data_IF_889710841747
#
_entry.id   IF_889710841747
#
_cell.length_a   1.000
_cell.length_b   1.000
_cell.length_c   1.000
_cell.angle_alpha   90.00
_cell.angle_beta   90.00
_cell.angle_gamma   90.00
#
_symmetry.space_group_name_H-M   'P 1'
#
loop_
_entity.id
_entity.type
_entity.pdbx_description
1 polymer ?
#
# COMPACT_ATOMS: atom_id res chain seq x y z
N UNK A 1 -30.92 -31.08 4.82
CA UNK A 1 -29.60 -31.30 3.67
C UNK A 1 -29.73 -30.02 3.13
N UNK A 2 -31.08 -29.17 3.06
CA UNK A 2 -30.73 -27.86 2.97
C UNK A 2 -29.59 -26.45 3.82
N UNK A 3 -29.56 -27.19 5.18
CA UNK A 3 -28.78 -26.25 5.84
C UNK A 3 -27.19 -26.14 5.44
N UNK A 4 -26.88 -27.40 5.64
CA UNK A 4 -25.55 -27.30 5.08
C UNK A 4 -24.83 -26.55 3.63
N UNK A 5 -25.81 -26.80 2.86
CA UNK A 5 -25.56 -26.15 1.54
C UNK A 5 -25.79 -25.06 1.34
N UNK A 6 -26.63 -24.32 2.63
CA UNK A 6 -26.78 -22.49 2.43
C UNK A 6 -26.13 -22.16 3.28
N UNK A 7 -25.01 -22.88 4.51
CA UNK A 7 -23.83 -22.61 5.56
C UNK A 7 -22.40 -22.56 4.11
N UNK A 8 -22.28 -23.48 3.17
CA UNK A 8 -21.40 -23.62 2.05
C UNK A 8 -21.20 -22.33 1.60
N UNK A 9 -22.46 -21.88 0.88
CA UNK A 9 -22.51 -20.50 0.29
C UNK A 9 -22.50 -19.40 0.79
N UNK A 10 -22.90 -19.24 1.80
CA UNK A 10 -22.06 -17.90 3.13
C UNK A 10 -20.95 -18.28 2.98
N UNK A 11 -20.12 -19.57 3.34
CA UNK A 11 -18.72 -19.71 3.56
C UNK A 11 -18.21 -19.00 2.42
N UNK A 12 -18.39 -19.51 0.93
CA UNK A 12 -17.52 -19.43 -0.34
C UNK A 12 -18.00 -17.56 -0.36
N UNK A 13 -18.95 -17.46 -0.06
CA UNK A 13 -19.56 -15.76 -0.43
C UNK A 13 -18.28 -15.01 0.48
N UNK A 14 -18.19 -15.19 1.44
CA UNK A 14 -17.21 -14.81 2.44
C UNK A 14 -15.71 -14.61 2.01
N UNK A 15 -15.38 -16.10 1.61
CA UNK A 15 -13.78 -16.16 1.49
C UNK A 15 -13.96 -15.68 -0.03
N UNK A 16 -14.40 -15.02 -0.33
CA UNK A 16 -14.50 -14.84 -2.30
C UNK A 16 -14.35 -12.82 -1.22
N UNK A 17 -15.15 -12.16 -0.25
CA UNK A 17 -14.84 -11.75 0.00
C UNK A 17 -13.42 -11.04 0.81
N UNK A 18 -12.83 -11.97 1.79
CA UNK A 18 -11.82 -12.20 2.06
C UNK A 18 -11.00 -11.75 1.29
N UNK A 19 -10.76 -12.64 -0.31
CA UNK A 19 -10.17 -12.93 -1.15
C UNK A 19 -9.73 -11.70 -1.54
N UNK A 20 -11.00 -10.98 -2.03
CA UNK A 20 -11.08 -9.26 -2.73
C UNK A 20 -10.33 -8.44 -1.70
N UNK A 21 -10.27 -8.36 -0.27
CA UNK A 21 -9.25 -7.41 0.89
C UNK A 21 -8.02 -7.47 0.53
N UNK A 22 -7.62 -8.71 0.62
CA UNK A 22 -6.13 -9.40 0.61
C UNK A 22 -5.87 -8.68 -0.71
N UNK A 23 -6.44 -9.10 -2.02
CA UNK A 23 -5.56 -8.86 -3.26
C UNK A 23 -5.61 -7.04 -3.41
N UNK A 24 -6.96 -6.29 -2.67
CA UNK A 24 -6.87 -4.64 -2.89
C UNK A 24 -5.51 -4.31 -1.99
N UNK A 25 -5.08 -5.06 -0.58
CA UNK A 25 -3.89 -4.84 -0.10
C UNK A 25 -2.95 -5.03 -0.86
N UNK A 26 -2.86 -6.08 -1.60
CA UNK A 26 -1.30 -6.43 -2.62
C UNK A 26 -1.24 -5.08 -3.46
N UNK A 27 -2.29 -4.31 -4.14
CA UNK A 27 -2.18 -3.49 -4.89
C UNK A 27 -2.04 -2.51 -4.02
N UNK A 28 -2.32 -1.89 -2.94
CA UNK A 28 -1.89 -1.13 -1.93
C UNK A 28 -0.14 -0.91 -1.95
N UNK A 29 0.46 -2.04 -1.69
CA UNK A 29 1.54 -2.02 -1.07
C UNK A 29 1.92 -2.22 -2.42
N UNK A 30 2.00 -2.70 -3.92
CA UNK A 30 2.78 -2.23 -5.19
C UNK A 30 2.71 -0.89 -5.10
N UNK A 31 1.36 -0.66 -5.29
CA UNK A 31 1.85 1.21 -5.69
C UNK A 31 2.34 1.93 -4.48
N UNK A 32 2.65 1.47 -2.90
CA UNK A 32 3.81 1.85 -2.44
C UNK A 32 4.87 1.81 -2.73
N UNK A 33 5.03 0.46 -3.07
CA UNK A 33 6.61 0.21 -3.55
C UNK A 33 7.18 0.50 -5.14
N UNK A 34 6.29 0.90 -5.41
CA UNK A 34 6.34 1.54 -7.12
C UNK A 34 7.09 2.83 -6.30
N UNK A 35 5.84 3.98 -5.92
CA UNK A 35 6.43 5.07 -5.43
C UNK A 35 7.76 5.31 -4.75
N UNK A 36 8.05 4.44 -4.43
CA UNK A 36 10.02 4.30 -3.58
C UNK A 36 10.90 4.36 -4.71
N UNK A 37 10.52 3.28 -5.67
CA UNK A 37 11.44 2.99 -6.66
C UNK A 37 11.45 4.46 -7.65
N UNK A 38 10.39 5.17 -7.98
CA UNK A 38 9.95 6.50 -8.39
C UNK A 38 11.12 7.40 -8.26
N UNK A 39 10.62 7.85 -6.78
CA UNK A 39 11.67 8.54 -5.94
C UNK A 39 13.38 8.22 -5.43
N UNK A 40 13.77 6.58 -5.70
CA UNK A 40 14.77 6.50 -6.07
C UNK A 40 15.40 6.48 -7.25
N UNK A 41 14.93 6.81 -8.63
CA UNK A 41 15.30 6.94 -9.66
C UNK A 41 15.61 8.61 -9.72
N UNK A 42 14.36 8.91 -8.93
CA UNK A 42 14.60 10.89 -9.02
C UNK A 42 16.08 11.32 -8.10
N UNK A 43 16.00 10.65 -7.30
CA UNK A 43 17.22 11.24 -6.71
C UNK A 43 18.70 10.72 -7.31
N UNK A 44 18.73 9.36 -8.38
CA UNK A 44 19.76 9.55 -9.25
C UNK A 44 20.04 9.80 -10.25
N UNK A 45 18.79 10.43 -11.07
CA UNK A 45 19.05 11.41 -12.01
C UNK A 45 19.29 13.51 -11.21
N UNK A 46 18.49 13.40 -10.01
CA UNK A 46 18.87 14.51 -9.30
C UNK A 46 20.57 14.67 -9.27
N UNK A 47 21.10 13.81 -8.68
CA UNK A 47 22.75 13.36 -8.63
C UNK A 47 23.50 13.88 -9.88
N UNK A 48 23.12 13.83 -10.95
CA UNK A 48 23.85 14.18 -12.43
C UNK A 48 23.83 15.25 -12.42
N UNK A 49 22.39 15.97 -12.43
CA UNK A 49 21.82 17.52 -13.11
C UNK A 49 22.27 18.37 -11.59
N UNK A 50 22.86 17.84 -10.53
CA UNK A 50 23.01 18.62 -9.39
C UNK A 50 24.33 19.20 -9.17
N UNK A 51 25.56 18.15 -9.96
CA UNK A 51 25.96 18.55 -10.13
C UNK A 51 26.88 19.84 -10.78
N UNK A 52 26.06 20.42 -11.40
CA UNK A 52 26.77 21.81 -12.77
C UNK A 52 25.81 22.62 -11.77
N UNK A 53 25.31 22.96 -10.89
CA UNK A 53 24.39 24.47 -9.96
C UNK A 53 25.21 25.16 -9.64
N UNK A 54 25.96 25.80 -10.44
CA UNK A 54 26.61 27.00 -10.26
C UNK A 54 25.78 28.03 -10.33
N UNK A 55 24.95 29.22 -10.14
CA UNK A 55 24.18 30.23 -9.68
C UNK A 55 22.77 29.36 -9.25
N UNK A 56 22.45 29.59 -8.25
CA UNK A 56 20.94 29.43 -7.74
C UNK A 56 20.65 30.48 -7.12
N UNK A 57 19.46 31.09 -6.89
CA UNK A 57 19.12 31.92 -6.58
C UNK A 57 18.71 31.30 -5.27
N UNK A 58 18.35 32.29 -4.17
CA UNK A 58 17.76 32.06 -2.68
C UNK A 58 16.58 31.21 -2.72
N UNK A 59 15.89 31.10 -3.50
CA UNK A 59 14.65 30.61 -3.50
C UNK A 59 14.31 29.24 -4.61
N UNK A 60 15.37 29.28 -5.62
CA UNK A 60 15.86 27.95 -5.80
C UNK A 60 16.13 26.75 -5.39
N UNK A 61 17.16 27.58 -4.13
CA UNK A 61 17.50 26.85 -3.02
C UNK A 61 16.93 26.18 -2.34
N UNK A 62 15.76 27.05 -1.87
CA UNK A 62 14.19 26.53 -0.94
C UNK A 62 13.55 25.50 -1.24
N UNK A 63 13.55 25.67 -2.63
CA UNK A 63 12.66 24.75 -3.54
C UNK A 63 13.11 23.63 -3.85
N UNK A 64 14.22 23.55 -3.39
CA UNK A 64 15.38 22.17 -4.34
C UNK A 64 14.67 21.45 -2.57
N UNK A 65 15.21 22.20 -1.71
CA UNK A 65 15.00 21.47 -0.16
C UNK A 65 13.84 20.94 0.33
N UNK A 66 12.80 21.96 -0.10
CA UNK A 66 11.66 21.59 -0.07
C UNK A 66 11.00 20.07 -0.90
N UNK A 67 11.41 20.40 -2.12
CA UNK A 67 11.20 19.17 -2.88
C UNK A 67 11.87 17.83 -2.23
N UNK A 68 13.05 17.71 -1.78
CA UNK A 68 13.72 16.66 -1.26
C UNK A 68 13.36 16.47 0.03
N UNK A 69 12.62 17.04 0.82
CA UNK A 69 11.62 16.64 2.47
C UNK A 69 10.36 16.27 1.88
N UNK A 70 9.82 16.45 0.46
CA UNK A 70 8.83 15.72 0.09
C UNK A 70 8.66 14.38 -0.07
N UNK A 71 10.22 14.48 -0.86
CA UNK A 71 10.28 13.26 -1.50
C UNK A 71 10.11 12.08 -0.17
N UNK A 72 11.36 12.67 0.66
CA UNK A 72 11.74 11.91 2.02
C UNK A 72 10.56 11.60 2.68
N UNK A 73 9.10 12.39 2.86
CA UNK A 73 8.13 12.12 3.50
C UNK A 73 7.57 10.92 2.58
N UNK A 74 7.15 10.86 1.25
CA UNK A 74 6.91 10.08 0.19
C UNK A 74 7.54 8.61 0.72
N UNK A 75 8.88 8.92 1.11
CA UNK A 75 9.22 7.56 1.06
C UNK A 75 8.80 7.03 2.62
N UNK A 76 8.85 7.77 3.71
CA UNK A 76 8.61 7.01 5.11
C UNK A 76 6.80 6.59 4.94
N UNK A 77 5.98 7.31 4.17
CA UNK A 77 4.73 7.04 4.32
C UNK A 77 4.60 5.89 3.33
N UNK A 78 5.15 5.47 2.39
CA UNK A 78 5.39 4.34 1.50
C UNK A 78 5.81 3.15 2.20
N UNK A 79 6.71 3.39 3.02
CA UNK A 79 7.38 2.57 4.08
C UNK A 79 6.74 1.92 5.05
N UNK A 80 5.42 3.19 5.50
CA UNK A 80 4.59 2.57 6.82
C UNK A 80 3.63 2.01 6.22
N UNK A 81 3.62 1.41 5.13
CA UNK A 81 2.30 1.07 4.17
C UNK A 81 2.94 -0.77 4.54
N UNK A 82 3.68 -0.63 3.93
CA UNK A 82 4.88 -1.87 3.73
C UNK A 82 4.90 -2.53 4.99
N UNK A 83 4.93 -2.31 5.90
CA UNK A 83 5.35 -2.48 7.19
C UNK A 83 4.43 -3.59 8.45
N UNK A 84 3.29 -3.00 7.67
CA UNK A 84 1.47 -3.59 7.92
C UNK A 84 1.78 -5.11 7.94
N UNK A 85 2.32 -5.89 6.86
CA UNK A 85 2.53 -6.98 6.58
C UNK A 85 1.95 -7.92 7.42
N UNK A 86 1.92 -8.26 8.62
CA UNK A 86 1.72 -9.16 9.49
C UNK A 86 -0.06 -8.81 9.23
N UNK A 87 -0.81 -9.93 8.60
CA UNK A 87 -1.40 -11.25 8.82
C UNK A 87 -1.59 -12.19 8.15
N UNK A 88 -2.21 -13.29 8.39
CA UNK A 88 -2.51 -14.44 7.94
C UNK A 88 -3.78 -14.91 8.34
N UNK A 89 -4.95 -15.15 8.08
CA UNK A 89 -5.55 -15.27 8.66
C UNK A 89 -7.03 -15.93 8.21
N UNK A 90 -6.99 -16.26 7.21
CA UNK A 90 -7.71 -17.12 6.15
C UNK A 90 -7.59 -18.41 6.50
N UNK A 91 -8.18 -19.62 6.51
CA UNK A 91 -8.20 -21.06 7.00
C UNK A 91 -8.62 -21.47 5.77
N UNK A 92 -7.79 -22.33 4.45
CA UNK A 92 -8.52 -22.99 3.60
C UNK A 92 -10.02 -24.14 4.47
N UNK A 93 -10.59 -24.16 4.01
CA UNK A 93 -11.54 -25.23 4.37
C UNK A 93 -10.86 -26.61 4.65
N UNK A 94 -10.04 -26.93 3.49
CA UNK A 94 -9.56 -27.51 3.25
C UNK A 94 -7.76 -28.37 3.83
N UNK A 95 -7.63 -26.89 3.84
CA UNK A 95 -6.40 -27.24 5.06
C UNK A 95 -6.61 -27.07 6.40
N UNK A 96 -7.94 -26.58 7.06
CA UNK A 96 -8.24 -26.70 8.34
C UNK A 96 -8.58 -28.45 8.84
N UNK A 97 -9.74 -29.11 7.52
CA UNK A 97 -10.11 -30.23 7.75
C UNK A 97 -8.55 -31.28 7.94
N UNK A 98 -7.69 -30.83 7.16
CA UNK A 98 -6.62 -31.84 7.33
C UNK A 98 -6.04 -31.44 8.39
N UNK A 99 -5.55 -30.79 8.81
CA UNK A 99 -4.73 -30.15 10.22
C UNK A 99 -5.86 -30.89 11.23
N UNK A 100 -6.96 -30.39 11.09
CA UNK A 100 -8.00 -30.92 12.21
C UNK A 100 -8.08 -32.93 12.14
N UNK A 101 -7.67 -33.55 11.67
CA UNK A 101 -8.15 -35.11 11.25
C UNK A 101 -9.50 -35.08 10.81
N UNK A 102 -10.19 -34.11 10.45
CA UNK A 102 -11.94 -34.13 10.51
C UNK A 102 -11.87 -34.29 8.71
N UNK A 103 -12.74 -35.98 8.79
CA UNK A 103 -13.42 -36.57 7.49
C UNK A 103 -14.47 -36.09 6.70
N UNK A 104 -14.87 -35.13 7.49
CA UNK A 104 -16.47 -34.31 7.20
C UNK A 104 -16.85 -33.39 7.69
N UNK A 105 -17.46 -32.46 6.72
CA UNK A 105 -17.75 -31.08 7.00
C UNK A 105 -18.69 -31.34 8.12
N UNK A 106 -19.10 -30.36 9.28
CA UNK A 106 -19.86 -30.34 10.29
C UNK A 106 -20.30 -28.99 10.15
N UNK A 107 -21.65 -28.77 10.34
CA UNK A 107 -22.44 -27.47 11.13
C UNK A 107 -21.53 -26.85 11.97
N UNK A 108 -21.14 -27.06 12.66
CA UNK A 108 -20.02 -26.44 13.90
C UNK A 108 -18.51 -25.48 13.30
N UNK A 109 -18.07 -26.51 12.21
CA UNK A 109 -16.76 -26.48 11.33
C UNK A 109 -17.01 -24.83 10.52
N UNK A 110 -18.06 -25.60 9.89
CA UNK A 110 -18.55 -24.14 8.94
C UNK A 110 -18.93 -22.64 9.45
N UNK A 111 -19.65 -23.20 10.86
CA UNK A 111 -20.01 -21.73 11.47
C UNK A 111 -18.55 -21.21 12.34
N UNK A 112 -17.39 -22.14 12.72
CA UNK A 112 -16.20 -21.27 13.40
C UNK A 112 -15.50 -20.85 12.13
N UNK A 113 -15.24 -21.24 10.77
CA UNK A 113 -14.48 -20.86 9.87
C UNK A 113 -15.35 -19.64 9.53
N UNK A 114 -17.01 -19.37 9.11
CA UNK A 114 -17.78 -18.23 8.66
C UNK A 114 -17.11 -17.57 9.71
N UNK A 115 -16.73 -17.34 11.09
CA UNK A 115 -17.12 -16.55 12.01
C UNK A 115 -15.59 -15.59 11.84
N UNK A 116 -14.70 -16.77 11.67
CA UNK A 116 -13.10 -16.41 11.69
C UNK A 116 -12.92 -15.61 10.45
N UNK A 117 -13.26 -15.93 9.43
CA UNK A 117 -13.35 -15.16 7.76
C UNK A 117 -14.08 -13.66 8.32
N UNK A 118 -15.53 -13.78 8.70
CA UNK A 118 -16.15 -12.51 8.77
C UNK A 118 -14.96 -11.45 10.28
N UNK A 119 -14.61 -12.07 11.17
CA UNK A 119 -13.57 -11.28 12.03
C UNK A 119 -12.34 -10.68 10.98
N UNK A 120 -11.74 -11.51 10.36
CA UNK A 120 -10.84 -10.94 9.29
C UNK A 120 -11.82 -10.05 8.38
N UNK A 121 -12.16 -10.00 8.31
CA UNK A 121 -12.55 -9.23 6.72
C UNK A 121 -12.72 -8.01 7.55
N UNK A 122 -13.32 -7.78 8.58
CA UNK A 122 -13.34 -6.51 9.27
C UNK A 122 -11.92 -5.98 9.98
N UNK A 123 -11.28 -6.68 10.10
CA UNK A 123 -9.71 -6.13 10.31
C UNK A 123 -9.21 -5.70 9.20
N UNK A 124 -8.91 -6.39 8.07
CA UNK A 124 -8.43 -6.33 6.98
C UNK A 124 -9.56 -4.86 6.37
N UNK A 125 -10.57 -4.61 6.75
CA UNK A 125 -11.57 -3.58 6.05
C UNK A 125 -10.61 -2.23 6.65
N UNK A 126 -10.16 -2.52 8.38
CA UNK A 126 -9.87 -1.38 9.05
C UNK A 126 -8.67 -1.17 8.25
N UNK A 127 -7.62 -2.00 8.31
CA UNK A 127 -6.69 -1.99 8.06
C UNK A 127 -6.44 -1.42 6.29
N UNK A 128 -7.17 -1.70 5.89
CA UNK A 128 -7.31 -1.17 3.76
C UNK A 128 -7.49 0.51 3.90
N UNK A 129 -8.38 0.86 5.30
CA UNK A 129 -8.61 1.88 5.29
C UNK A 129 -7.41 3.20 6.13
N UNK A 130 -6.86 2.40 6.88
CA UNK A 130 -5.47 2.86 7.44
C UNK A 130 -4.47 2.92 6.59
N UNK A 131 -4.11 1.79 5.84
CA UNK A 131 -3.11 1.75 4.97
C UNK A 131 -3.26 2.79 3.47
N UNK A 132 -4.56 2.79 2.98
CA UNK A 132 -4.72 3.62 2.24
C UNK A 132 -4.81 5.28 1.98
N UNK A 133 -5.15 5.51 3.53
CA UNK A 133 -4.68 6.98 4.11
C UNK A 133 -3.15 7.25 3.85
N UNK A 134 -2.68 6.65 4.48
CA UNK A 134 -0.89 6.66 3.92
C UNK A 134 -0.39 6.75 2.55
N UNK A 135 -1.17 6.08 1.44
CA UNK A 135 -0.65 5.65 0.30
C UNK A 135 -1.49 7.37 -0.39
N UNK A 136 -2.31 7.52 -0.31
CA UNK A 136 -2.89 9.05 0.06
C UNK A 136 -1.50 9.84 0.28
N UNK A 137 -1.03 10.04 1.49
CA UNK A 137 -0.81 11.02 1.64
C UNK A 137 0.94 11.42 0.95
N UNK A 138 1.43 9.67 0.63
CA UNK A 138 2.65 9.67 -0.16
C UNK A 138 2.36 9.80 -1.70
N UNK A 139 1.38 9.84 -2.20
CA UNK A 139 0.77 10.34 -3.44
C UNK A 139 0.88 11.76 -3.77
N UNK A 140 0.07 12.31 -2.45
CA UNK A 140 -0.02 14.26 -2.89
C UNK A 140 1.81 14.73 -2.10
N UNK A 141 2.27 14.35 -1.11
CA UNK A 141 3.39 14.36 -1.08
C UNK A 141 4.73 14.27 -1.92
N UNK A 142 4.76 13.40 -2.93
CA UNK A 142 5.31 13.07 -4.03
C UNK A 142 4.43 14.02 -5.43
N UNK A 143 3.77 14.48 -5.62
CA UNK A 143 3.24 15.23 -6.69
C UNK A 143 3.56 16.61 -6.12
N UNK A 144 3.67 17.19 -4.85
CA UNK A 144 3.81 18.22 -4.65
C UNK A 144 5.84 18.35 -4.54
N UNK A 145 6.03 17.18 -3.74
CA UNK A 145 7.95 17.49 -4.49
C UNK A 145 8.29 17.55 -5.24
N UNK A 146 7.51 16.62 -6.93
CA UNK A 146 7.46 16.85 -8.10
C UNK A 146 7.55 18.39 -8.72
N UNK A 147 6.61 19.35 -8.39
CA UNK A 147 6.33 20.35 -8.72
C UNK A 147 7.21 21.20 -7.91
N UNK A 148 8.03 21.33 -6.84
CA UNK A 148 9.14 21.64 -6.28
C UNK A 148 10.21 21.92 -7.19
N UNK A 149 10.43 20.28 -7.35
CA UNK A 149 11.42 20.11 -8.76
C UNK A 149 11.38 21.25 -10.07
N UNK A 150 10.33 20.87 -10.52
CA UNK A 150 9.98 21.70 -11.50
C UNK A 150 10.12 23.02 -11.48
N UNK A 151 9.83 23.79 -9.90
CA UNK A 151 10.00 25.65 -10.15
C UNK A 151 11.54 25.26 -9.52
N UNK A 152 12.55 24.85 -9.13
CA UNK A 152 13.85 24.44 -9.54
C UNK A 152 14.71 24.38 -10.69
N UNK A 153 14.05 24.06 -11.41
CA UNK A 153 14.34 23.75 -12.96
C UNK A 153 14.29 24.49 -14.00
N UNK A 154 13.03 25.00 -13.65
CA UNK A 154 12.46 26.48 -14.10
C UNK A 154 12.98 27.47 -14.09
N UNK A 155 13.45 27.63 -12.51
CA UNK A 155 14.12 28.95 -12.32
C UNK A 155 15.72 29.14 -12.58
N UNK A 156 16.17 27.71 -13.08
CA UNK A 156 17.78 27.62 -13.40
C UNK A 156 17.87 28.07 -15.13
N UNK A 157 16.58 27.35 -15.91
CA UNK A 157 16.57 27.86 -16.76
C UNK A 157 16.61 29.16 -17.45
N UNK A 158 15.70 30.28 -16.45
CA UNK A 158 15.49 31.00 -16.88
C UNK A 158 16.50 32.16 -16.49
N UNK A 159 17.60 31.57 -15.67
CA UNK A 159 18.63 31.88 -14.69
C UNK A 159 19.77 32.26 -15.77
N UNK A 160 19.73 31.04 -17.21
CA UNK A 160 20.65 30.89 -17.57
C UNK A 160 20.58 31.38 -19.68
N UNK A 161 19.50 31.98 -19.24
CA UNK A 161 18.89 33.02 -20.68
C UNK A 161 19.31 33.98 -20.24
#
# INVERSE_FOLDING_TARGET
>A
MDEINRKCCIYEAIKNMFDFHWDNTRDIERKATSLIGFVGIIFTIGTVIFSNVEQISHFGIISLGLGFFLLFVTIVASATVLKVRLWHSGYDIKEFMVKSNQSMITEEILDYLIKEYIESCNENNKMNYHISKYLKISYYTFIFGMLSFGIYITLQLFSNW
#
